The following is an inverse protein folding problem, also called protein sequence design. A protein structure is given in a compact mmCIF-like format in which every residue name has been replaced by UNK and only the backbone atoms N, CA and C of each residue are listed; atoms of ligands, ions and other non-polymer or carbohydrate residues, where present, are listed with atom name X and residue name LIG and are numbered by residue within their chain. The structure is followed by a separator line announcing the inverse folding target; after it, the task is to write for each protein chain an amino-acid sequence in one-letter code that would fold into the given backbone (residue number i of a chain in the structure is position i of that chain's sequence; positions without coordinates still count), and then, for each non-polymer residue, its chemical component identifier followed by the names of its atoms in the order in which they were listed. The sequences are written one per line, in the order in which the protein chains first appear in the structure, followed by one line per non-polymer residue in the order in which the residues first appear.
data_IF_827614811850
#
_entry.id   IF_827614811850
#
_cell.length_a   1.000
_cell.length_b   1.000
_cell.length_c   1.000
_cell.angle_alpha   90.00
_cell.angle_beta   90.00
_cell.angle_gamma   90.00
#
_symmetry.space_group_name_H-M   'P 1'
#
loop_
_entity.id
_entity.type
_entity.pdbx_description
1 polymer ?
#
# COMPACT_ATOMS: atom_id res chain seq x y z
N UNK A 1 7.08 6.37 3.99
CA UNK A 1 7.50 5.00 4.13
C UNK A 1 7.82 4.31 3.26
N UNK A 2 7.53 4.27 2.08
CA UNK A 2 8.28 3.40 0.71
C UNK A 2 9.65 3.61 0.42
N UNK A 3 10.48 4.82 0.67
CA UNK A 3 11.91 5.34 0.82
C UNK A 3 12.46 4.51 1.37
N UNK A 4 12.08 4.49 3.12
CA UNK A 4 12.58 3.45 3.91
C UNK A 4 12.56 1.40 3.64
N UNK A 5 11.36 1.24 3.07
CA UNK A 5 11.64 0.05 2.74
C UNK A 5 12.96 0.22 1.26
N UNK A 6 12.86 0.65 0.61
CA UNK A 6 13.86 0.81 -0.59
C UNK A 6 15.00 1.21 0.15
N UNK A 7 15.26 1.91 0.81
CA UNK A 7 17.12 2.03 1.44
C UNK A 7 16.87 0.25 2.45
N UNK A 8 16.07 -0.38 2.75
CA UNK A 8 16.28 -1.44 3.40
C UNK A 8 16.80 -2.49 2.44
N UNK A 9 16.73 -2.51 1.27
CA UNK A 9 16.13 -3.43 0.30
C UNK A 9 18.04 -3.25 -0.47
N UNK A 10 17.94 -1.56 -0.50
CA UNK A 10 19.21 -1.31 -0.82
C UNK A 10 20.18 -1.72 -0.24
N UNK A 11 20.57 -1.56 1.49
CA UNK A 11 21.36 -2.04 2.40
C UNK A 11 21.48 -3.78 2.75
N UNK A 12 20.64 -4.39 1.45
CA UNK A 12 20.32 -6.12 1.95
C UNK A 12 20.13 -6.13 3.79
N UNK A 13 19.30 -5.50 4.52
CA UNK A 13 18.46 -5.56 5.60
C UNK A 13 17.21 -5.61 5.72
N UNK A 14 16.73 -7.09 5.15
CA UNK A 14 15.65 -7.61 5.18
C UNK A 14 14.19 -7.65 6.08
N UNK A 15 14.81 -7.56 7.50
CA UNK A 15 13.96 -7.20 8.53
C UNK A 15 13.67 -6.14 8.85
N UNK A 16 14.70 -5.27 8.40
CA UNK A 16 14.49 -3.59 8.60
C UNK A 16 13.51 -3.44 7.24
N UNK A 17 13.23 -4.05 5.98
CA UNK A 17 12.41 -3.55 5.29
C UNK A 17 11.52 -3.86 5.57
N UNK A 18 11.10 -5.21 6.05
CA UNK A 18 9.73 -5.43 6.11
C UNK A 18 8.84 -4.95 6.96
N UNK A 19 9.76 -4.14 8.42
CA UNK A 19 9.32 -3.65 9.47
C UNK A 19 8.67 -2.27 8.56
N UNK A 20 9.37 -1.89 8.12
CA UNK A 20 9.11 -0.40 7.37
C UNK A 20 7.78 -0.81 5.97
N UNK A 21 7.82 -2.09 5.81
CA UNK A 21 6.81 -2.23 4.80
C UNK A 21 5.54 -2.87 5.71
N UNK A 22 5.09 -3.35 6.51
CA UNK A 22 4.55 -3.68 7.45
C UNK A 22 3.25 -2.28 7.88
N UNK A 23 4.33 -0.85 8.23
CA UNK A 23 3.14 0.26 8.29
C UNK A 23 3.23 0.78 6.84
N UNK A 24 3.53 0.59 6.05
CA UNK A 24 3.35 0.43 4.22
C UNK A 24 1.84 -0.04 4.27
N UNK A 25 1.46 -1.44 5.12
CA UNK A 25 0.55 -2.69 4.86
C UNK A 25 -0.65 -1.45 5.42
N UNK A 26 -0.34 -1.40 6.75
CA UNK A 26 -1.48 -0.35 7.78
C UNK A 26 -1.99 0.73 7.18
N UNK A 27 -1.05 1.36 6.60
CA UNK A 27 -1.20 2.77 5.99
C UNK A 27 -2.52 2.35 4.70
N UNK A 28 -2.15 1.45 3.97
CA UNK A 28 -2.77 0.54 3.09
C UNK A 28 -4.63 0.28 3.37
N UNK A 29 -4.62 -0.44 4.29
CA UNK A 29 -5.74 -1.19 5.28
C UNK A 29 -6.56 0.02 5.76
N UNK A 30 -5.79 1.10 6.18
CA UNK A 30 -6.95 2.21 6.48
C UNK A 30 -7.19 3.16 5.29
N UNK A 31 -6.60 3.14 4.24
CA UNK A 31 -7.24 3.69 2.77
C UNK A 31 -8.66 3.14 2.60
N UNK A 32 -8.20 1.36 2.16
CA UNK A 32 -9.54 0.30 2.49
C UNK A 32 -10.56 0.58 2.92
N UNK A 33 -10.34 0.93 4.57
CA UNK A 33 -11.13 1.43 5.51
C UNK A 33 -12.22 2.66 4.98
N UNK A 34 -11.51 3.30 5.04
CA UNK A 34 -12.08 4.51 4.23
C UNK A 34 -13.17 4.51 2.74
N UNK A 35 -12.67 3.50 2.07
CA UNK A 35 -13.66 3.57 0.69
C UNK A 35 -14.57 2.99 1.40
N UNK A 36 -14.66 1.63 2.47
CA UNK A 36 -15.74 0.95 2.44
C UNK A 36 -16.56 2.08 3.35
N UNK A 37 -16.27 3.01 4.02
CA UNK A 37 -17.08 3.77 4.88
C UNK A 37 -17.68 4.54 4.11
N UNK A 38 -16.72 5.19 2.75
CA UNK A 38 -17.77 5.89 2.08
C UNK A 38 -18.70 5.29 0.90
N UNK A 39 -18.66 3.75 1.01
CA UNK A 39 -19.50 3.17 -0.11
C UNK A 39 -21.08 3.01 1.20
N UNK A 40 -20.31 2.12 2.26
CA UNK A 40 -21.79 1.99 3.41
C UNK A 40 -22.03 2.37 4.69
N UNK A 41 -21.27 3.83 5.06
CA UNK A 41 -21.90 4.78 5.72
C UNK A 41 -20.94 4.91 6.99
N UNK A 42 -21.01 5.53 7.85
CA UNK A 42 -19.81 5.79 8.84
C UNK A 42 -19.90 5.08 10.16
N UNK A 43 -21.43 3.99 9.91
CA UNK A 43 -21.79 2.88 11.05
C UNK A 43 -21.18 1.73 10.53
N UNK A 44 -20.37 1.68 9.99
CA UNK A 44 -19.64 0.13 9.61
C UNK A 44 -18.45 0.24 10.96
N UNK A 45 -18.55 -1.19 11.20
CA UNK A 45 -17.12 -1.31 12.40
C UNK A 45 -16.78 -2.83 11.66
N UNK A 46 -15.73 -2.43 11.26
CA UNK A 46 -14.52 -3.97 10.21
C UNK A 46 -14.40 -4.56 11.39
N UNK A 47 -14.40 -4.16 12.73
CA UNK A 47 -13.23 -5.25 13.86
C UNK A 47 -12.27 -4.94 14.19
N UNK A 48 -11.86 -5.79 15.28
CA UNK A 48 -9.90 -5.57 15.58
C UNK A 48 -9.40 -5.67 14.24
N UNK A 49 -8.17 -5.13 13.77
CA UNK A 49 -7.43 -5.20 12.86
C UNK A 49 -8.12 -5.16 11.41
N UNK A 50 -9.24 -4.80 11.12
CA UNK A 50 -10.13 -4.51 10.34
C UNK A 50 -10.63 -5.89 9.89
N UNK A 51 -10.38 -7.11 10.40
CA UNK A 51 -10.42 -8.64 9.82
C UNK A 51 -11.67 -9.04 9.57
N UNK A 52 -13.04 -8.06 8.64
CA UNK A 52 -14.34 -7.75 8.31
C UNK A 52 -14.04 -7.30 6.52
N UNK A 53 -13.02 -6.60 6.52
CA UNK A 53 -12.34 -5.71 5.23
C UNK A 53 -13.18 -6.21 4.34
N UNK A 54 -12.65 -7.96 4.02
CA UNK A 54 -12.82 -9.06 2.94
C UNK A 54 -14.50 -9.13 2.71
N UNK A 55 -15.42 -8.70 3.80
CA UNK A 55 -17.06 -9.07 3.96
C UNK A 55 -17.52 -7.72 2.86
N UNK A 56 -16.56 -6.75 2.92
CA UNK A 56 -17.32 -5.30 2.08
C UNK A 56 -16.42 -4.99 1.15
N UNK A 57 -15.36 -5.85 0.65
CA UNK A 57 -14.72 -5.45 -0.76
C UNK A 57 -14.60 -6.44 -1.39
N UNK A 58 -15.05 -5.95 -3.01
CA UNK A 58 -15.20 -7.25 -4.44
C UNK A 58 -13.92 -7.87 -3.95
N UNK A 59 -14.38 -9.52 -3.89
CA UNK A 59 -13.22 -10.48 -4.11
C UNK A 59 -12.12 -10.10 -4.85
N UNK A 60 -12.20 -9.40 -6.02
CA UNK A 60 -11.19 -9.19 -6.71
C UNK A 60 -9.86 -8.51 -6.21
N UNK A 61 -10.37 -7.30 -5.27
CA UNK A 61 -9.93 -5.88 -4.62
C UNK A 61 -8.86 -6.58 -3.54
N UNK A 62 -9.94 -7.29 -2.68
CA UNK A 62 -9.31 -8.09 -1.41
C UNK A 62 -8.06 -9.06 -2.00
N UNK A 63 -8.32 -10.08 -3.00
CA UNK A 63 -7.33 -10.70 -3.68
C UNK A 63 -5.89 -9.98 -3.88
N UNK A 64 -6.40 -8.64 -4.97
CA UNK A 64 -4.85 -7.59 -5.11
C UNK A 64 -4.67 -7.09 -3.64
N UNK A 65 -5.51 -7.35 -2.62
CA UNK A 65 -4.86 -6.51 -1.06
C UNK A 65 -4.01 -7.50 -0.46
N UNK A 66 -4.04 -9.03 -0.58
CA UNK A 66 -4.03 -10.34 -0.05
C UNK A 66 -1.81 -10.25 -0.90
N UNK A 67 -2.06 -10.14 -2.14
CA UNK A 67 -1.20 -10.07 -3.07
C UNK A 67 -0.11 -9.23 -3.11
N UNK A 68 -0.42 -7.59 -2.15
CA UNK A 68 0.55 -6.30 -1.28
C UNK A 68 1.47 -7.74 -0.48
N UNK A 69 1.02 -8.84 0.26
CA UNK A 69 2.06 -8.90 1.09
C UNK A 69 3.19 -9.65 1.24
N UNK A 70 4.70 -9.07 1.34
CA UNK A 70 5.65 -9.54 1.00
C UNK A 70 6.00 -11.12 2.00
N UNK A 71 7.09 -11.76 1.51
CA UNK A 71 8.22 -12.73 2.47
C UNK A 71 9.39 -11.85 2.91
N UNK A 72 10.65 -12.45 3.45
CA UNK A 72 11.56 -11.87 4.29
C UNK A 72 13.00 -11.78 2.83
N UNK A 73 12.49 -12.36 2.22
CA UNK A 73 13.44 -12.41 0.58
C UNK A 73 13.44 -10.91 0.05
N UNK A 74 14.36 -10.67 -0.28
CA UNK A 74 14.56 -8.92 -0.87
C UNK A 74 13.84 -8.96 -2.13
N UNK A 75 14.07 -9.80 -2.98
CA UNK A 75 13.11 -9.77 -3.93
C UNK A 75 11.58 -10.07 -4.01
N UNK A 76 11.07 -10.50 -2.94
CA UNK A 76 9.76 -10.24 -2.66
C UNK A 76 9.43 -9.10 -2.18
N UNK A 77 9.85 -8.51 -1.27
CA UNK A 77 10.08 -7.11 -1.23
C UNK A 77 10.57 -6.40 -1.61
N UNK A 78 10.54 -6.49 -2.90
CA UNK A 78 11.12 -5.14 -4.06
C UNK A 78 10.04 -5.43 -4.93
N UNK A 79 9.24 -6.75 -5.32
CA UNK A 79 7.92 -7.09 -6.66
C UNK A 79 6.89 -6.54 -6.05
N UNK A 80 6.38 -6.78 -4.18
CA UNK A 80 5.86 -6.15 -3.74
C UNK A 80 5.64 -4.36 -3.36
N UNK A 81 6.88 -4.34 -2.85
CA UNK A 81 6.81 -3.11 -3.07
C UNK A 81 6.35 -1.95 -4.03
N UNK A 82 6.57 -2.23 -5.26
CA UNK A 82 5.58 -2.13 -6.79
C UNK A 82 4.29 -2.29 -6.47
N UNK A 83 3.57 -3.24 -6.43
CA UNK A 83 2.30 -3.72 -6.28
C UNK A 83 1.41 -2.56 -5.25
N UNK A 84 2.29 -2.67 -3.83
CA UNK A 84 1.58 -1.59 -3.07
C UNK A 84 1.47 -0.72 -3.26
N UNK A 85 2.18 0.28 -3.99
CA UNK A 85 2.53 1.10 -3.88
C UNK A 85 1.06 1.55 -5.34
N UNK A 86 1.00 1.07 -6.31
CA UNK A 86 0.32 1.08 -7.16
C UNK A 86 -1.47 1.02 -6.95
N UNK A 87 -1.48 -0.03 -5.55
CA UNK A 87 -2.38 -0.59 -5.31
C UNK A 87 -2.95 0.74 -4.22
N UNK A 88 -1.99 1.06 -3.52
CA UNK A 88 -2.59 2.69 -2.59
C UNK A 88 -2.66 3.83 -3.33
N UNK A 89 -2.14 3.70 -4.50
CA UNK A 89 -2.44 5.20 -5.21
C UNK A 89 -4.06 5.02 -5.97
N UNK A 90 -4.09 3.96 -6.65
CA UNK A 90 -5.62 3.44 -7.27
C UNK A 90 -6.92 3.73 -6.18
N UNK A 91 -6.48 3.40 -4.67
CA UNK A 91 -7.78 3.74 -3.75
C UNK A 91 -7.46 5.00 -3.10
N UNK A 92 -6.07 5.44 -3.01
CA UNK A 92 -6.01 6.74 -2.11
C UNK A 92 -6.73 7.91 -3.11
N UNK A 93 -6.98 7.82 -4.71
CA UNK A 93 -7.51 8.73 -5.33
C UNK A 93 -8.64 8.23 -5.48
N UNK A 94 -9.58 7.20 -5.70
CA UNK A 94 -10.83 6.90 -5.29
C UNK A 94 -11.59 7.37 -3.95
N UNK A 95 -10.78 7.45 -2.75
CA UNK A 95 -11.32 7.89 -1.46
C UNK A 95 -10.91 9.54 -2.22
N UNK A 96 -10.39 9.87 -2.66
CA UNK A 96 -9.76 11.37 -2.56
C UNK A 96 -10.74 12.23 -3.17
N UNK A 97 -11.63 11.21 -4.54
CA UNK A 97 -12.40 11.93 -5.45
C UNK A 97 -13.49 11.81 -4.70
N UNK A 98 -13.95 11.32 -4.39
CA UNK A 98 -15.23 10.89 -3.72
C UNK A 98 -15.47 11.41 -2.38
N UNK A 99 -14.49 12.55 -1.73
CA UNK A 99 -14.54 13.07 -0.76
C UNK A 99 -14.45 14.31 -0.84
N UNK A 100 -14.18 14.76 -2.45
CA UNK A 100 -14.10 15.76 -3.02
C UNK A 100 -12.83 16.51 -3.18
N UNK A 101 -11.79 15.78 -2.57
CA UNK A 101 -10.31 16.51 -3.35
C UNK A 101 -9.97 15.90 -4.00
N UNK A 102 -9.36 17.13 -4.96
CA UNK A 102 -8.88 16.77 -6.36
C UNK A 102 -6.96 16.21 -6.13
N UNK A 103 -6.93 14.72 -5.84
CA UNK A 103 -5.63 13.95 -5.78
C UNK A 103 -4.29 14.82 -6.79
N UNK A 104 -3.59 15.34 -6.36
CA UNK A 104 -1.85 16.13 -7.23
C UNK A 104 -1.81 14.57 -7.60
N UNK A 105 -1.82 14.53 -8.70
CA UNK A 105 -0.97 12.93 -9.44
C UNK A 105 0.41 12.86 -9.50
N UNK A 106 0.86 13.97 -9.79
CA UNK A 106 2.38 14.31 -10.39
C UNK A 106 3.44 14.08 -9.09
N UNK A 107 3.23 14.25 -8.02
CA UNK A 107 4.04 13.58 -7.00
C UNK A 107 4.01 12.21 -6.55
N UNK A 108 3.34 11.43 -6.36
CA UNK A 108 2.91 9.78 -6.50
C UNK A 108 4.25 9.06 -7.73
N UNK A 109 3.45 9.79 -9.19
CA UNK A 109 4.11 9.18 -10.22
C UNK A 109 5.84 9.26 -10.21
N UNK A 110 6.23 10.05 -9.39
CA UNK A 110 8.04 10.95 -9.41
C UNK A 110 8.50 10.29 -7.83
N UNK A 111 7.59 9.73 -7.28
CA UNK A 111 8.24 9.05 -5.92
C UNK A 111 8.17 7.98 -6.50
N UNK A 112 7.26 7.02 -6.70
CA UNK A 112 7.52 5.78 -7.83
C UNK A 112 8.80 5.61 -8.47
N UNK A 113 9.25 6.53 -9.12
CA UNK A 113 10.34 6.55 -10.31
C UNK A 113 11.45 6.60 -9.46
N UNK A 114 11.65 7.74 -8.29
CA UNK A 114 12.81 7.79 -7.30
C UNK A 114 12.86 6.20 -6.59
N UNK A 115 12.26 5.94 -6.58
CA UNK A 115 12.23 4.24 -5.95
C UNK A 115 12.67 3.40 -6.37
N UNK A 116 12.43 3.06 -7.56
CA UNK A 116 13.38 2.42 -8.58
C UNK A 116 14.05 2.60 -8.81
N UNK A 117 14.47 3.99 -9.25
CA UNK A 117 16.18 4.26 -9.42
C UNK A 117 17.00 4.03 -8.46
N UNK A 118 16.47 3.76 -7.08
CA UNK A 118 17.15 3.68 -5.84
C UNK A 118 17.66 2.46 -5.81
N UNK A 119 16.44 1.43 -6.61
CA UNK A 119 17.09 0.02 -6.12
C UNK A 119 17.73 -0.73 -7.12
N UNK A 120 17.30 -0.30 -8.40
CA UNK A 120 18.28 -0.49 -9.45
C UNK A 120 19.54 -0.21 -9.46
N UNK A 121 19.65 1.07 -8.75
CA UNK A 121 21.35 1.92 -8.35
C UNK A 121 22.02 0.69 -7.48
N UNK A 122 21.26 0.04 -6.84
CA UNK A 122 22.13 -1.11 -5.78
C UNK A 122 22.02 -2.72 -6.39
N UNK A 123 21.72 -2.46 -7.31
CA UNK A 123 21.90 -4.11 -7.86
C UNK A 123 23.30 -4.37 -8.63
#
# INVERSE_FOLDING_TARGET
MTFYVAKGICRHEPLYAKACFDILLEMTTRILEWEVILQEGPQVNLGKFRRHLKDYLPAQTYAAFEDCFPNLQLDSLTQKLTIIMDFFEQHARYVAERSGYDPDVEPAERIKAHVFMLIAASK
#
